data_IF_834092042693
#
_entry.id   IF_834092042693
#
_cell.length_a   1.000
_cell.length_b   1.000
_cell.length_c   1.000
_cell.angle_alpha   90.00
_cell.angle_beta   90.00
_cell.angle_gamma   90.00
#
_symmetry.space_group_name_H-M   'P 1'
#
loop_
_entity.id
_entity.type
_entity.pdbx_description
1 polymer ?
#
# COMPACT_ATOMS: atom_id res chain seq x y z
N UNK A 1 23.88 25.93 -12.31
CA UNK A 1 22.39 26.62 -12.42
C UNK A 1 21.24 25.60 -12.94
N UNK A 2 21.66 24.08 -13.46
CA UNK A 2 20.37 23.94 -13.96
C UNK A 2 20.12 22.61 -13.16
N UNK A 3 20.49 22.42 -12.04
CA UNK A 3 20.57 21.57 -11.15
C UNK A 3 19.34 22.02 -10.21
N UNK A 4 19.02 23.71 -9.84
CA UNK A 4 18.14 23.94 -8.73
C UNK A 4 16.80 24.30 -9.15
N UNK A 5 16.78 24.02 -10.80
CA UNK A 5 15.67 24.39 -11.90
C UNK A 5 14.41 23.13 -11.68
N UNK A 6 15.19 22.25 -11.75
CA UNK A 6 14.60 20.21 -11.62
C UNK A 6 13.95 20.29 -10.58
N UNK A 7 14.36 20.84 -9.19
CA UNK A 7 13.60 20.58 -7.65
C UNK A 7 12.60 21.46 -7.14
N UNK A 8 12.04 22.36 -8.41
CA UNK A 8 11.15 23.29 -8.34
C UNK A 8 9.51 22.34 -9.23
N UNK A 9 10.13 21.73 -9.97
CA UNK A 9 8.82 20.54 -10.50
C UNK A 9 8.28 19.26 -10.41
N UNK A 10 9.40 19.09 -9.38
CA UNK A 10 8.88 17.81 -8.75
C UNK A 10 9.07 17.23 -7.10
N UNK A 11 8.50 17.44 -6.91
CA UNK A 11 8.14 16.81 -5.31
C UNK A 11 8.74 15.36 -4.90
N UNK A 12 9.94 15.02 -3.81
CA UNK A 12 9.82 13.94 -3.46
C UNK A 12 9.22 13.04 -2.47
N UNK A 13 8.79 12.18 -2.83
CA UNK A 13 7.36 10.94 -2.47
C UNK A 13 8.04 9.98 -1.21
N UNK A 14 7.07 9.83 -0.14
CA UNK A 14 6.84 8.38 0.36
C UNK A 14 5.72 7.34 -0.43
N UNK A 15 6.04 6.53 -0.59
CA UNK A 15 4.62 5.44 -1.36
C UNK A 15 5.01 4.22 -0.27
N UNK A 16 3.87 4.29 0.54
CA UNK A 16 3.50 2.78 0.68
C UNK A 16 2.91 1.94 -0.05
N UNK A 17 3.00 1.07 -0.39
CA UNK A 17 2.60 0.21 -1.66
C UNK A 17 1.47 -1.00 -0.76
N UNK A 18 0.81 -0.99 0.42
CA UNK A 18 0.07 -2.15 0.75
C UNK A 18 -0.35 -2.98 0.02
N UNK A 19 -1.36 -4.02 0.49
CA UNK A 19 -1.93 -4.81 -0.24
C UNK A 19 -3.51 -4.01 -0.28
N UNK A 20 -3.96 -3.25 0.65
CA UNK A 20 -5.20 -3.27 0.48
C UNK A 20 -5.46 -1.85 -0.01
N UNK A 21 -5.02 -0.53 0.92
CA UNK A 21 -4.48 1.07 0.41
C UNK A 21 -3.17 0.95 0.08
N UNK A 22 -2.45 2.40 -0.83
CA UNK A 22 -1.68 2.57 -1.11
C UNK A 22 -1.60 4.05 -0.87
N UNK A 23 -0.75 4.49 -0.07
CA UNK A 23 -0.56 6.11 1.08
C UNK A 23 0.71 6.84 0.36
N UNK A 24 0.24 7.82 0.02
CA UNK A 24 1.21 9.13 -0.67
C UNK A 24 1.32 9.95 0.24
N UNK A 25 2.93 10.21 0.69
CA UNK A 25 3.20 11.46 1.66
C UNK A 25 4.26 12.43 0.57
N UNK A 26 3.92 13.58 0.93
CA UNK A 26 4.53 14.38 -0.01
C UNK A 26 5.19 15.11 1.27
N UNK A 27 6.74 15.50 0.99
CA UNK A 27 7.72 16.69 2.36
C UNK A 27 7.25 17.62 2.66
N UNK A 28 6.50 18.07 3.85
CA UNK A 28 5.90 19.44 3.93
C UNK A 28 4.51 19.49 3.59
N UNK A 29 3.76 18.56 2.98
CA UNK A 29 1.99 18.13 2.63
C UNK A 29 1.80 16.91 3.59
N UNK A 30 2.15 16.28 4.38
CA UNK A 30 1.67 15.18 4.43
C UNK A 30 1.48 14.18 3.84
N UNK A 31 0.31 13.03 4.17
CA UNK A 31 0.04 12.52 3.56
C UNK A 31 -1.43 12.82 2.44
N UNK A 32 -0.82 13.29 1.31
CA UNK A 32 -1.90 13.79 0.26
C UNK A 32 -2.74 12.78 -0.55
N UNK A 33 -2.07 11.62 -0.75
CA UNK A 33 -3.18 10.61 -1.36
C UNK A 33 -3.57 9.27 -0.29
N UNK A 34 -4.33 8.58 -0.32
CA UNK A 34 -4.90 7.09 0.10
C UNK A 34 -5.98 6.40 -0.33
N UNK A 35 -5.62 5.68 -1.29
CA UNK A 35 -6.35 5.00 -2.45
C UNK A 35 -6.63 3.77 -2.29
N UNK A 36 -7.25 2.83 -2.32
CA UNK A 36 -7.62 1.46 -2.69
C UNK A 36 -6.53 0.44 -3.86
N UNK A 37 -5.81 -0.06 -2.90
CA UNK A 37 -4.42 -1.02 -4.32
C UNK A 37 -5.25 -1.71 -5.45
N UNK A 38 -6.15 -0.80 -6.02
CA UNK A 38 -6.83 -1.72 -7.14
C UNK A 38 -6.78 -1.11 -8.43
N UNK A 39 -7.19 -1.62 -9.32
CA UNK A 39 -6.95 -1.32 -10.81
C UNK A 39 -7.80 -2.00 -11.52
N UNK A 40 -8.55 -1.35 -12.16
CA UNK A 40 -10.28 -1.95 -13.26
C UNK A 40 -8.93 -2.07 -14.60
N UNK A 41 -8.94 -3.23 -15.15
CA UNK A 41 -8.70 -3.29 -16.58
C UNK A 41 -9.81 -3.58 -17.65
N UNK A 42 -9.57 -2.98 -19.08
CA UNK A 42 -10.54 -3.41 -20.02
C UNK A 42 -9.70 -4.04 -21.09
N UNK A 43 -9.90 -5.31 -21.14
CA UNK A 43 -8.92 -6.14 -22.28
C UNK A 43 -10.05 -6.08 -23.69
N UNK A 44 -9.46 -5.42 -24.80
CA UNK A 44 -10.44 -5.43 -26.12
C UNK A 44 -10.52 -6.60 -26.99
N UNK A 45 -10.82 -6.64 -28.11
CA UNK A 45 -11.40 -8.10 -28.82
C UNK A 45 -9.46 -8.71 -29.63
N UNK A 46 -8.40 -8.24 -29.27
CA UNK A 46 -6.88 -8.14 -29.42
C UNK A 46 -6.45 -8.89 -28.37
N UNK A 47 -7.04 -8.90 -27.23
CA UNK A 47 -6.08 -9.24 -26.07
C UNK A 47 -5.60 -7.87 -25.19
N UNK A 48 -5.52 -6.87 -25.66
CA UNK A 48 -4.77 -5.46 -25.34
C UNK A 48 -5.19 -5.05 -23.98
N UNK A 49 -3.97 -4.73 -23.18
CA UNK A 49 -5.55 -4.41 -21.70
C UNK A 49 -4.92 -3.30 -21.70
N UNK A 50 -5.83 -2.37 -20.96
CA UNK A 50 -6.12 -1.04 -21.15
C UNK A 50 -6.57 -0.91 -19.51
N UNK A 51 -5.66 0.44 -18.78
CA UNK A 51 -6.66 0.87 -17.28
C UNK A 51 -7.56 1.66 -17.86
N UNK A 52 -8.48 1.23 -17.09
CA UNK A 52 -9.72 2.25 -17.00
C UNK A 52 -9.99 2.99 -15.97
N UNK A 53 -9.53 2.91 -14.44
CA UNK A 53 -9.32 3.12 -13.59
C UNK A 53 -8.68 2.83 -12.21
N UNK A 54 -8.35 3.71 -11.44
CA UNK A 54 -7.00 3.49 -10.18
C UNK A 54 -7.89 3.54 -8.89
N UNK A 55 -7.67 3.11 -7.99
CA UNK A 55 -8.16 3.14 -6.54
C UNK A 55 -9.19 3.22 -5.96
N UNK A 56 -10.24 4.29 -5.67
CA UNK A 56 -11.65 4.11 -5.41
C UNK A 56 -12.46 4.03 -6.28
N UNK A 57 -12.29 4.46 -7.32
CA UNK A 57 -13.03 4.17 -9.05
C UNK A 57 -13.42 2.53 -8.88
N UNK A 58 -11.84 2.39 -9.12
CA UNK A 58 -11.93 0.70 -9.15
C UNK A 58 -12.40 0.36 -7.99
N UNK A 59 -12.16 0.11 -6.88
CA UNK A 59 -12.85 -0.70 -5.80
C UNK A 59 -14.14 -0.66 -5.98
N UNK A 60 -15.09 0.42 -6.52
CA UNK A 60 -16.44 0.45 -6.69
C UNK A 60 -16.60 -0.39 -7.92
N UNK A 61 -15.86 -0.83 -8.52
CA UNK A 61 -15.97 -1.49 -9.63
C UNK A 61 -15.84 -3.41 -9.20
N UNK A 62 -15.22 -3.30 -8.02
CA UNK A 62 -14.87 -4.98 -7.62
C UNK A 62 -16.26 -5.94 -7.47
N UNK A 63 -16.48 -7.01 -8.25
CA UNK A 63 -17.46 -7.98 -8.29
C UNK A 63 -18.93 -7.36 -9.09
N UNK A 64 -18.40 -6.51 -9.77
CA UNK A 64 -19.85 -5.52 -10.66
C UNK A 64 -19.32 -5.87 -12.20
N UNK A 65 -18.34 -5.65 -12.41
CA UNK A 65 -17.84 -5.43 -13.97
C UNK A 65 -18.33 -6.53 -15.08
N UNK A 66 -18.63 -6.07 -16.17
CA UNK A 66 -18.68 -7.36 -17.35
C UNK A 66 -17.77 -7.80 -18.13
N UNK A 67 -17.97 -9.12 -18.16
CA UNK A 67 -16.79 -10.07 -18.69
C UNK A 67 -15.30 -9.53 -19.57
N UNK A 68 -15.95 -8.38 -19.59
CA UNK A 68 -14.38 -8.03 -20.38
C UNK A 68 -13.51 -6.57 -19.33
N UNK A 69 -14.11 -6.42 -18.32
CA UNK A 69 -13.67 -5.60 -17.75
C UNK A 69 -13.10 -6.82 -16.13
N UNK A 70 -12.14 -6.02 -15.71
CA UNK A 70 -11.42 -7.09 -14.60
C UNK A 70 -10.74 -5.98 -13.51
N UNK A 71 -11.46 -5.65 -12.12
CA UNK A 71 -10.74 -5.19 -11.23
C UNK A 71 -9.83 -5.80 -11.05
N UNK A 72 -8.44 -5.78 -10.55
CA UNK A 72 -7.46 -6.38 -9.91
C UNK A 72 -6.86 -6.02 -8.80
N UNK A 73 -6.01 -6.40 -7.59
CA UNK A 73 -5.40 -6.29 -6.44
C UNK A 73 -3.91 -6.45 -6.80
N UNK A 74 -3.40 -5.24 -7.44
CA UNK A 74 -1.98 -5.31 -8.22
C UNK A 74 -1.13 -6.52 -7.01
N UNK A 75 -1.08 -6.06 -5.55
CA UNK A 75 -0.34 -6.19 -4.57
C UNK A 75 -1.07 -7.20 -3.59
N UNK A 76 -0.31 -8.31 -3.41
CA UNK A 76 -0.56 -9.49 -2.10
C UNK A 76 0.31 -9.60 -1.42
N UNK A 77 -0.74 -10.18 0.15
CA UNK A 77 0.49 -10.02 0.76
C UNK A 77 1.72 -9.61 1.20
N UNK A 78 1.81 -8.70 0.73
CA UNK A 78 2.96 -7.17 0.69
C UNK A 78 3.83 -7.12 -0.11
N UNK A 79 3.62 -8.13 -1.54
CA UNK A 79 4.65 -7.91 -2.38
C UNK A 79 3.72 -7.28 -3.65
N UNK A 80 4.41 -7.48 -5.00
CA UNK A 80 3.63 -7.10 -6.39
C UNK A 80 3.26 -8.61 -6.88
N UNK A 81 1.92 -8.84 -6.94
CA UNK A 81 1.57 -10.10 -7.86
C UNK A 81 1.23 -10.13 -9.06
N UNK A 82 1.53 -8.77 -9.81
CA UNK A 82 1.12 -8.19 -11.14
C UNK A 82 1.86 -7.22 -10.86
N UNK A 83 3.12 -7.17 -12.22
CA UNK A 83 3.79 -6.07 -11.99
C UNK A 83 3.57 -4.99 -13.07
N UNK A 84 2.64 -5.22 -14.44
CA UNK A 84 2.58 -4.52 -15.48
C UNK A 84 1.36 -3.39 -14.85
N UNK A 85 0.35 -4.09 -14.04
CA UNK A 85 -0.62 -3.50 -13.50
C UNK A 85 0.12 -2.21 -11.92
N UNK A 86 1.34 -3.03 -11.14
CA UNK A 86 1.32 -2.36 -10.36
C UNK A 86 2.47 -0.97 -10.56
N UNK A 87 2.91 -1.32 -11.72
CA UNK A 87 3.52 -0.04 -12.67
C UNK A 87 2.45 0.72 -12.83
N UNK A 88 1.58 0.88 -14.12
CA UNK A 88 0.62 1.35 -14.21
C UNK A 88 -0.56 2.07 -13.10
N UNK A 89 -0.15 1.52 -11.72
CA UNK A 89 -1.09 1.92 -10.36
C UNK A 89 -0.19 3.20 -9.68
N UNK A 90 1.31 2.49 -9.68
CA UNK A 90 2.55 3.78 -9.08
C UNK A 90 2.52 4.99 -10.13
N UNK A 91 2.28 4.88 -11.54
CA UNK A 91 2.41 5.72 -12.82
C UNK A 91 0.82 7.02 -12.53
N UNK A 92 0.26 6.21 -12.15
CA UNK A 92 -1.41 7.10 -12.10
C UNK A 92 -1.06 7.66 -10.50
N UNK A 93 -0.38 7.40 -9.38
CA UNK A 93 -0.12 8.62 -8.39
C UNK A 93 0.81 9.03 -8.53
N UNK A 94 2.13 8.92 -9.20
CA UNK A 94 3.23 9.83 -9.59
C UNK A 94 2.22 11.24 -10.48
N UNK A 95 1.70 11.04 -11.43
CA UNK A 95 0.72 11.86 -12.13
C UNK A 95 -0.63 12.52 -11.50
N UNK A 96 -1.29 11.21 -10.35
CA UNK A 96 -2.11 12.44 -9.72
C UNK A 96 -1.59 13.58 -8.51
N UNK A 97 -0.17 13.17 -8.17
CA UNK A 97 0.56 14.33 -7.13
C UNK A 97 1.42 15.03 -7.85
N UNK A 98 1.33 15.21 -8.96
CA UNK A 98 2.03 16.10 -9.99
C UNK A 98 0.84 16.87 -11.09
N UNK A 99 0.06 16.82 -10.95
CA UNK A 99 -0.49 17.42 -12.03
C UNK A 99 -0.24 18.02 -12.66
N UNK A 100 0.66 19.53 -12.45
CA UNK A 100 1.16 20.47 -12.84
C UNK A 100 2.73 20.32 -14.11
N UNK A 101 3.20 19.22 -13.86
CA UNK A 101 4.53 18.91 -13.83
C UNK A 101 4.41 17.59 -15.07
N UNK A 102 4.46 18.13 -16.41
CA UNK A 102 4.88 16.98 -17.81
C UNK A 102 5.90 16.21 -17.67
N UNK A 103 7.08 16.44 -16.49
CA UNK A 103 8.75 16.15 -16.54
C UNK A 103 8.45 16.32 -15.05
N UNK A 104 7.64 15.25 -14.54
CA UNK A 104 7.99 15.65 -12.73
C UNK A 104 8.65 13.56 -12.83
N UNK A 105 10.02 14.20 -12.43
CA UNK A 105 10.91 12.52 -11.79
C UNK A 105 11.16 13.12 -10.19
N UNK A 106 10.06 12.10 -9.26
CA UNK A 106 10.26 12.18 -8.25
C UNK A 106 11.60 11.38 -7.78
N UNK A 107 12.34 11.78 -6.51
CA UNK A 107 12.60 10.75 -5.76
C UNK A 107 11.81 10.14 -4.78
N UNK A 108 11.58 8.65 -5.21
CA UNK A 108 10.79 8.31 -3.70
C UNK A 108 11.40 6.96 -3.25
N UNK A 109 10.74 7.27 -1.59
CA UNK A 109 10.96 5.79 -0.24
C UNK A 109 9.59 5.29 -0.40
N UNK A 110 10.08 3.68 -0.96
CA UNK A 110 9.08 2.59 -0.22
C UNK A 110 9.10 2.35 0.23
N UNK A 111 7.79 1.60 1.24
CA UNK A 111 8.14 0.92 1.73
C UNK A 111 7.85 -0.53 1.45
N UNK A 112 8.41 -1.12 2.01
CA UNK A 112 8.54 -2.96 2.06
C UNK A 112 8.55 -3.83 3.47
N UNK A 113 8.18 -5.20 2.68
CA UNK A 113 7.62 -5.65 4.00
C UNK A 113 9.54 -6.12 4.61
N UNK A 114 9.55 -6.46 5.90
CA UNK A 114 10.85 -6.71 6.50
C UNK A 114 11.45 -8.25 5.73
N UNK A 115 10.38 -9.23 6.04
CA UNK A 115 10.56 -10.41 4.97
C UNK A 115 10.71 -10.61 3.64
N UNK A 116 10.41 -9.18 2.69
CA UNK A 116 10.26 -8.89 1.33
C UNK A 116 12.09 -9.86 0.62
N UNK A 117 12.00 -10.51 -0.12
CA UNK A 117 12.89 -10.94 -0.90
C UNK A 117 13.69 -9.95 -1.87
N UNK A 118 15.13 -10.37 -2.04
CA UNK A 118 15.88 -9.42 -2.99
C UNK A 118 15.04 -9.57 -4.05
N UNK A 119 14.40 -10.21 -4.91
CA UNK A 119 14.04 -10.51 -5.95
C UNK A 119 12.77 -9.30 -5.91
N UNK A 120 11.80 -9.68 -4.77
CA UNK A 120 10.49 -8.15 -4.74
C UNK A 120 10.86 -6.88 -4.36
N UNK A 121 12.15 -6.87 -3.66
CA UNK A 121 12.89 -5.74 -3.47
C UNK A 121 13.10 -4.96 -4.96
N UNK A 122 13.99 -5.87 -5.85
CA UNK A 122 14.43 -5.31 -7.16
C UNK A 122 12.99 -5.20 -8.16
N UNK A 123 11.82 -5.83 -7.81
CA UNK A 123 10.57 -5.85 -8.18
C UNK A 123 9.95 -4.36 -8.99
N UNK A 124 9.86 -3.96 -7.15
CA UNK A 124 9.07 -2.61 -6.74
C UNK A 124 9.77 -1.49 -6.88
N UNK A 125 11.26 -1.63 -7.08
CA UNK A 125 12.27 -0.86 -7.65
C UNK A 125 11.85 -0.36 -8.89
N UNK A 126 12.06 -1.59 -9.59
CA UNK A 126 12.22 -1.57 -11.46
C UNK A 126 10.74 -0.77 -11.55
N UNK A 127 9.53 -1.39 -11.24
CA UNK A 127 8.16 -0.67 -11.28
C UNK A 127 8.01 0.55 -11.14
N UNK A 128 8.48 1.10 -10.24
CA UNK A 128 8.41 2.50 -9.69
C UNK A 128 9.36 3.48 -10.55
N UNK A 129 10.84 3.06 -11.02
CA UNK A 129 11.98 3.42 -12.19
C UNK A 129 11.14 3.53 -13.20
N UNK A 130 10.47 2.73 -13.92
CA UNK A 130 9.59 2.45 -14.68
C UNK A 130 8.32 3.28 -15.35
N UNK A 131 7.77 3.48 -14.27
CA UNK A 131 7.07 4.00 -13.86
C UNK A 131 6.89 5.85 -13.64
N UNK A 132 8.47 6.06 -14.02
CA UNK A 132 8.98 7.93 -14.04
C UNK A 132 9.69 8.08 -12.50
N UNK A 133 10.04 7.46 -11.42
CA UNK A 133 10.60 7.87 -10.80
C UNK A 133 11.86 8.31 -11.10
N UNK A 134 13.24 9.19 -10.50
CA UNK A 134 13.99 9.41 -10.74
C UNK A 134 14.73 8.39 -9.60
N UNK A 135 15.09 8.23 -8.52
CA UNK A 135 15.91 7.73 -7.88
C UNK A 135 14.43 7.03 -6.70
N UNK A 136 14.60 5.38 -6.45
CA UNK A 136 14.19 4.75 -5.88
C UNK A 136 14.83 4.14 -4.48
N UNK A 137 14.76 4.20 -3.32
CA UNK A 137 14.90 4.11 -2.06
C UNK A 137 13.76 3.09 -0.85
N UNK A 138 14.22 1.74 -0.80
CA UNK A 138 13.25 1.04 0.30
C UNK A 138 13.77 0.84 1.61
N UNK A 139 12.76 1.10 2.09
CA UNK A 139 12.79 1.32 3.76
C UNK A 139 12.14 0.27 4.12
N UNK A 140 12.27 -0.43 5.33
CA UNK A 140 11.39 -1.63 5.50
C UNK A 140 9.94 -0.72 6.53
N UNK A 141 8.93 -1.21 6.22
CA UNK A 141 7.75 -0.85 6.57
C UNK A 141 7.45 -0.97 8.02
N UNK A 142 8.36 -1.36 9.26
CA UNK A 142 7.95 -1.42 10.70
C UNK A 142 9.35 -0.37 10.77
N UNK A 143 10.55 -0.28 10.30
CA UNK A 143 11.24 1.40 10.21
C UNK A 143 10.50 2.75 10.08
N UNK A 144 9.42 2.30 8.91
CA UNK A 144 8.71 4.19 9.00
C UNK A 144 7.39 3.95 9.52
N UNK A 145 6.61 2.96 10.19
CA UNK A 145 5.79 3.10 11.00
C UNK A 145 6.55 3.49 12.44
N UNK A 146 7.72 3.26 12.94
CA UNK A 146 8.14 3.75 14.13
C UNK A 146 8.86 5.28 13.74
N UNK A 147 9.41 5.69 12.78
CA UNK A 147 9.71 7.00 12.43
C UNK A 147 8.01 8.03 12.39
N UNK A 148 7.20 7.35 11.57
CA UNK A 148 6.23 8.18 11.60
C UNK A 148 5.26 8.16 12.82
N UNK A 149 5.02 7.09 13.86
CA UNK A 149 4.78 7.11 15.12
C UNK A 149 5.91 8.05 16.04
N UNK A 150 7.16 8.44 15.69
CA UNK A 150 7.91 9.30 16.50
C UNK A 150 8.37 8.55 17.32
N UNK A 151 8.41 7.63 17.65
CA UNK A 151 9.14 6.66 18.51
C UNK A 151 10.93 6.82 18.35
N UNK A 152 11.63 6.62 19.66
CA UNK A 152 13.14 6.88 20.30
C UNK A 152 13.55 6.07 19.10
N UNK A 153 13.85 5.24 18.23
CA UNK A 153 14.59 4.61 17.46
C UNK A 153 16.33 4.52 17.17
N UNK A 154 16.79 5.48 17.56
CA UNK A 154 17.78 6.10 17.68
C UNK A 154 18.49 5.65 19.10
N UNK A 155 17.48 5.35 20.20
CA UNK A 155 18.64 5.74 20.87
C UNK A 155 18.31 3.74 21.30
N UNK A 156 19.47 3.91 22.67
CA UNK A 156 19.90 2.50 23.42
C UNK A 156 18.71 1.87 23.88
N UNK A 157 17.45 2.19 23.67
CA UNK A 157 16.40 1.61 24.10
C UNK A 157 15.57 0.69 23.03
N UNK A 158 15.17 -0.66 23.80
CA UNK A 158 14.01 -1.12 22.05
C UNK A 158 12.73 -0.37 22.33
N UNK A 159 12.58 -0.29 20.66
CA UNK A 159 11.27 0.23 20.16
C UNK A 159 10.48 -1.05 19.79
N UNK A 160 9.13 -1.30 20.30
CA UNK A 160 8.57 -2.41 19.34
C UNK A 160 7.94 -1.64 18.69
N UNK A 161 7.08 -2.27 17.58
CA UNK A 161 6.14 -1.76 16.86
C UNK A 161 5.11 -3.24 16.27
N UNK A 162 4.41 -3.11 16.25
CA UNK A 162 3.40 -4.38 15.41
C UNK A 162 2.42 -3.42 14.27
N UNK A 163 2.65 -3.75 13.07
CA UNK A 163 1.75 -3.20 11.71
C UNK A 163 1.22 -4.03 11.35
N UNK A 164 -0.67 -3.76 11.20
CA UNK A 164 -1.14 -5.33 10.59
C UNK A 164 -1.53 -4.15 9.91
N UNK A 165 -1.46 -4.59 8.47
CA UNK A 165 -1.78 -4.15 7.39
C UNK A 165 -3.02 -5.11 6.66
N UNK A 166 -3.54 -4.89 5.55
CA UNK A 166 -4.46 -5.74 4.81
C UNK A 166 -4.13 -6.97 4.58
N UNK A 167 -2.95 -7.62 3.84
CA UNK A 167 -1.91 -8.98 3.63
C UNK A 167 -1.26 -9.12 4.69
N UNK A 168 -0.65 -8.65 5.44
CA UNK A 168 0.57 -8.81 6.29
C UNK A 168 0.45 -8.19 7.41
N UNK A 169 0.81 -8.94 8.89
CA UNK A 169 1.34 -8.68 9.98
C UNK A 169 2.90 -8.09 10.43
N UNK A 170 3.46 -6.57 10.14
CA UNK A 170 4.87 -6.75 10.78
C UNK A 170 5.02 -6.61 12.14
N UNK A 171 5.86 -7.37 12.68
CA UNK A 171 6.54 -7.22 14.23
C UNK A 171 7.92 -6.99 14.04
N UNK A 172 8.34 -5.49 14.52
CA UNK A 172 10.11 -5.21 15.16
C UNK A 172 9.80 -4.69 16.01
N UNK A 173 11.29 -5.50 16.39
CA UNK A 173 12.12 -4.45 17.45
C UNK A 173 13.08 -3.73 16.97
N UNK A 174 13.26 -2.19 17.28
CA UNK A 174 14.06 -1.56 16.98
C UNK A 174 15.40 -0.46 17.85
N UNK A 175 16.24 -0.36 17.80
CA UNK A 175 17.52 0.15 18.71
C UNK A 175 18.14 0.80 18.14
N UNK A 176 18.96 1.86 18.46
CA UNK A 176 20.52 2.65 17.80
C UNK A 176 20.18 2.54 16.29
N UNK A 177 18.95 3.09 15.54
CA UNK A 177 18.41 3.18 14.27
C UNK A 177 18.57 2.13 13.41
N UNK A 178 18.33 0.76 13.94
CA UNK A 178 18.58 -0.45 13.21
C UNK A 178 17.53 -1.27 13.98
N UNK A 179 16.93 -2.43 12.96
CA UNK A 179 16.36 -3.43 13.32
C UNK A 179 16.80 -4.70 13.80
N UNK A 180 16.51 -4.64 15.05
CA UNK A 180 17.49 -5.80 15.97
C UNK A 180 16.14 -7.12 15.73
N UNK A 181 15.33 -7.18 15.84
CA UNK A 181 14.44 -8.48 15.02
C UNK A 181 13.12 -7.95 14.74
N UNK A 182 12.90 -8.93 13.64
CA UNK A 182 11.66 -8.67 12.60
C UNK A 182 10.94 -10.23 12.30
N UNK A 183 9.78 -10.43 12.19
CA UNK A 183 8.85 -11.41 11.63
C UNK A 183 7.83 -10.56 10.91
N UNK A 184 7.50 -11.26 10.08
CA UNK A 184 6.81 -10.55 8.77
C UNK A 184 5.45 -12.14 9.17
N UNK A 185 4.48 -12.02 8.80
CA UNK A 185 3.39 -13.26 9.20
C UNK A 185 2.19 -12.77 7.47
N UNK A 186 2.29 -13.58 6.78
CA UNK A 186 0.87 -13.55 6.17
C UNK A 186 -0.63 -13.52 6.79
N UNK A 187 -0.86 -12.52 7.61
CA UNK A 187 -2.29 -12.86 7.87
C UNK A 187 -2.75 -10.99 7.99
N UNK A 188 -3.81 -10.59 8.10
CA UNK A 188 -4.10 -8.96 7.78
C UNK A 188 -5.27 -8.95 7.78
N UNK A 189 -5.96 -7.94 7.78
CA UNK A 189 -7.18 -7.17 7.32
C UNK A 189 -8.22 -8.28 6.64
N UNK A 190 -7.52 -8.97 5.30
CA UNK A 190 -8.28 -9.62 4.33
C UNK A 190 -8.17 -11.21 4.56
N UNK A 191 -7.42 -11.90 5.68
CA UNK A 191 -7.78 -13.07 6.65
C UNK A 191 -8.87 -12.73 7.61
N UNK A 192 -8.72 -11.56 8.14
CA UNK A 192 -9.83 -11.78 9.13
C UNK A 192 -11.19 -11.30 8.44
N UNK A 193 -11.49 -10.99 7.10
CA UNK A 193 -12.44 -10.48 6.80
C UNK A 193 -12.96 -11.97 6.12
N UNK A 194 -11.93 -12.30 5.60
CA UNK A 194 -12.73 -14.21 5.14
C UNK A 194 -12.70 -14.92 6.13
N UNK A 195 -12.54 -14.96 7.15
CA UNK A 195 -12.63 -15.29 9.07
C UNK A 195 -14.21 -14.90 8.59
N UNK A 196 -14.95 -13.98 8.79
CA UNK A 196 -15.79 -13.28 9.62
C UNK A 196 -17.07 -13.86 8.32
N UNK A 197 -16.52 -13.79 6.77
CA UNK A 197 -17.50 -14.23 5.95
C UNK A 197 -18.00 -16.13 6.07
N UNK A 198 -16.71 -16.83 6.27
CA UNK A 198 -17.30 -18.41 6.23
C UNK A 198 -17.57 -18.58 8.03
N UNK A 199 -17.84 -17.83 9.10
CA UNK A 199 -18.06 -18.12 9.88
C UNK A 199 -19.65 -17.13 9.77
N UNK A 200 -19.97 -16.13 9.32
CA UNK A 200 -21.52 -16.33 8.78
C UNK A 200 -21.89 -17.00 8.18
N UNK A 201 -21.48 -17.52 6.92
CA UNK A 201 -22.23 -18.94 5.84
C UNK A 201 -21.97 -19.66 6.79
N UNK A 202 -20.99 -20.48 7.54
CA UNK A 202 -21.02 -21.76 8.40
C UNK A 202 -22.20 -21.52 9.12
N UNK A 203 -22.18 -20.88 10.33
CA UNK A 203 -22.83 -20.40 11.66
C UNK A 203 -24.16 -20.50 11.18
N UNK A 204 -24.49 -19.14 10.64
CA UNK A 204 -25.71 -18.46 10.60
C UNK A 204 -26.45 -18.70 9.32
N UNK A 205 -26.00 -19.65 8.15
CA UNK A 205 -26.19 -19.75 7.26
C UNK A 205 -26.23 -18.84 5.72
N UNK A 206 -25.62 -16.82 6.69
CA UNK A 206 -25.95 -16.16 5.44
C UNK A 206 -24.41 -15.49 4.78
N UNK A 207 -25.01 -15.78 3.64
CA UNK A 207 -23.65 -15.19 2.42
C UNK A 207 -23.80 -13.18 2.45
N UNK A 208 -22.05 -13.02 2.88
CA UNK A 208 -22.41 -11.38 3.17
C UNK A 208 -20.83 -11.67 2.55
N UNK A 209 -21.04 -9.97 1.25
CA UNK A 209 -19.73 -10.30 1.28
C UNK A 209 -18.58 -9.34 1.97
N UNK A 210 -17.21 -9.19 1.10
CA UNK A 210 -15.95 -9.00 1.49
C UNK A 210 -16.26 -7.21 2.34
N UNK A 211 -16.75 -6.79 1.40
CA UNK A 211 -17.00 -4.86 2.00
C UNK A 211 -17.98 -4.93 2.86
N UNK A 212 -18.93 -5.78 3.17
CA UNK A 212 -19.78 -6.08 4.75
C UNK A 212 -18.82 -6.99 5.78
N UNK A 213 -18.46 -7.75 5.79
CA UNK A 213 -17.06 -7.59 6.68
C UNK A 213 -16.02 -7.31 7.28
N UNK A 214 -15.60 -6.24 6.31
CA UNK A 214 -14.36 -5.06 6.40
C UNK A 214 -15.32 -4.36 6.80
N UNK A 215 -16.88 -3.80 6.76
CA UNK A 215 -17.34 -2.64 7.69
C UNK A 215 -17.35 -3.36 9.53
N UNK A 216 -17.63 -4.80 9.09
CA UNK A 216 -17.86 -5.58 10.35
C UNK A 216 -16.69 -5.53 11.43
N UNK A 217 -15.31 -5.78 10.85
CA UNK A 217 -14.16 -5.52 11.39
C UNK A 217 -13.69 -4.35 11.87
N UNK A 218 -13.77 -3.43 10.96
CA UNK A 218 -13.90 -1.83 11.50
C UNK A 218 -14.29 -1.29 12.77
N UNK A 219 -16.11 -2.40 12.94
CA UNK A 219 -16.79 -1.71 14.43
C UNK A 219 -15.89 -2.49 15.35
N UNK A 220 -15.87 -3.94 15.27
CA UNK A 220 -15.19 -4.41 16.45
C UNK A 220 -13.48 -4.36 16.68
N UNK A 221 -13.12 -3.62 15.84
CA UNK A 221 -12.00 -3.44 15.93
C UNK A 221 -11.35 -1.94 16.50
N UNK A 222 -12.72 -0.94 16.60
CA UNK A 222 -12.53 0.57 17.22
C UNK A 222 -12.45 0.63 18.62
N UNK A 223 -11.55 1.37 18.83
CA UNK A 223 -11.00 1.37 20.58
C UNK A 223 -12.24 1.86 21.30
N UNK A 224 -12.92 1.21 21.99
CA UNK A 224 -13.46 1.63 22.74
C UNK A 224 -13.31 2.83 23.42
N UNK A 225 -14.02 4.18 23.29
CA UNK A 225 -13.59 5.08 24.35
C UNK A 225 -13.61 4.63 26.09
N UNK A 226 -13.03 4.33 26.84
CA UNK A 226 -13.17 3.98 28.16
C UNK A 226 -13.68 5.95 28.87
N UNK A 227 -14.81 5.95 28.63
CA UNK A 227 -14.89 7.31 29.29
C UNK A 227 -14.04 6.58 30.96
N UNK A 228 -13.70 7.30 31.65
CA UNK A 228 -12.62 7.61 32.87
C UNK A 228 -13.75 8.45 33.52
N UNK A 229 -14.64 7.64 34.46
CA UNK A 229 -15.64 8.56 35.33
C UNK A 229 -14.48 9.53 36.47
#
# INVERSE_FOLDING_TARGET
>A
MLKSFNSFLSEDMGLDLGTANTLVYVKGKGIILNEPSVVAIATDNKNNKSVLAVGSEAKSMLGRTPGRIEAIRPMKDGVIADFDIAEAMIKHFIKKVHKKSFFANPNIVICVPSGATNVERRAIKESAETAGAKKVYLIEEPVAAAIGAGLPISEPSGSMVVDIGGGTTEIAVLSLGGVVHASSIKVGGDTMDDAIVNFMRSVHKLAIGESTAELSLIHISEPTRLWTI
#
